data_IF_756496128475
#
_entry.id   IF_756496128475
#
_cell.length_a   1.000
_cell.length_b   1.000
_cell.length_c   1.000
_cell.angle_alpha   90.00
_cell.angle_beta   90.00
_cell.angle_gamma   90.00
#
_symmetry.space_group_name_H-M   'P 1'
#
loop_
_entity.id
_entity.type
_entity.pdbx_description
1 polymer ?
#
# COMPACT_ATOMS: atom_id res chain seq x y z
N UNK A 1 19.35 -2.53 -0.51
CA UNK A 1 18.18 -1.78 -0.67
C UNK A 1 17.14 -2.86 -1.45
N UNK A 2 15.79 -2.40 -1.25
CA UNK A 2 14.51 -3.71 -1.80
C UNK A 2 13.83 -2.56 -2.64
N UNK A 3 14.02 -3.23 -4.12
CA UNK A 3 13.52 -2.34 -5.38
C UNK A 3 12.08 -2.77 -5.15
N UNK A 4 10.96 -1.58 -4.66
CA UNK A 4 9.82 -1.89 -4.37
C UNK A 4 8.77 -1.61 -5.73
N UNK A 5 9.66 -0.92 -6.56
CA UNK A 5 8.66 -0.67 -7.90
C UNK A 5 7.31 0.90 -7.86
N UNK A 6 7.73 1.30 -6.55
CA UNK A 6 6.42 1.56 -6.06
C UNK A 6 7.13 3.09 -5.10
N UNK A 7 6.27 4.20 -5.18
CA UNK A 7 6.78 5.29 -4.23
C UNK A 7 6.40 4.89 -3.03
N UNK A 8 7.01 4.20 -1.82
CA UNK A 8 6.63 3.69 -0.59
C UNK A 8 6.33 4.82 0.50
N UNK A 9 5.77 5.08 1.52
CA UNK A 9 5.03 5.44 2.71
C UNK A 9 5.42 5.04 3.42
N UNK A 10 4.05 4.67 4.17
CA UNK A 10 4.82 3.95 5.71
C UNK A 10 4.84 2.18 5.42
N UNK A 11 5.42 1.87 6.42
CA UNK A 11 5.64 0.77 6.83
C UNK A 11 5.27 0.29 8.02
N UNK A 12 4.63 -1.09 7.69
CA UNK A 12 3.97 -1.74 9.25
C UNK A 12 4.55 -2.85 9.06
N UNK A 13 4.12 -3.81 10.31
CA UNK A 13 4.26 -5.05 10.72
C UNK A 13 3.81 -5.86 10.82
N UNK A 14 3.58 -7.68 10.72
CA UNK A 14 2.93 -8.21 11.15
C UNK A 14 3.25 -9.22 12.36
N UNK A 15 2.59 -9.90 12.86
CA UNK A 15 2.93 -10.66 13.77
C UNK A 15 3.90 -11.41 13.54
N UNK A 16 4.28 -12.04 12.40
CA UNK A 16 4.95 -13.15 11.46
C UNK A 16 6.33 -12.40 11.28
N UNK A 17 6.40 -10.90 11.30
CA UNK A 17 7.53 -9.96 10.56
C UNK A 17 7.39 -9.45 9.44
N UNK A 18 6.41 -10.13 8.09
CA UNK A 18 6.52 -9.32 7.38
C UNK A 18 6.32 -7.63 7.35
N UNK A 19 6.88 -7.20 6.12
CA UNK A 19 6.72 -6.20 6.10
C UNK A 19 5.27 -5.81 5.04
N UNK A 20 4.64 -4.90 5.44
CA UNK A 20 3.45 -4.23 4.83
C UNK A 20 3.65 -2.44 4.74
N UNK A 21 3.39 -2.64 2.96
CA UNK A 21 3.66 -1.20 3.05
C UNK A 21 2.50 -0.32 1.88
N UNK A 22 2.05 0.76 1.55
CA UNK A 22 1.27 1.17 1.13
C UNK A 22 1.91 1.95 0.03
N UNK A 23 1.94 2.62 -1.06
CA UNK A 23 2.43 3.39 -1.87
C UNK A 23 1.74 4.33 -3.30
N UNK A 24 2.60 4.64 -4.16
CA UNK A 24 2.44 5.44 -5.20
C UNK A 24 3.00 5.08 -6.33
N UNK A 25 2.58 4.05 -7.21
CA UNK A 25 2.64 3.14 -8.26
C UNK A 25 3.15 4.21 -9.81
N UNK A 26 2.53 5.73 -9.41
CA UNK A 26 2.72 6.44 -10.12
C UNK A 26 3.04 8.43 -9.42
N UNK A 27 4.03 8.12 -9.17
CA UNK A 27 4.72 9.10 -8.72
C UNK A 27 4.42 10.94 -8.83
N UNK A 28 4.17 11.01 -10.48
CA UNK A 28 3.39 12.05 -11.48
C UNK A 28 1.85 12.20 -11.12
N UNK A 29 1.81 11.61 -10.94
CA UNK A 29 0.23 11.66 -10.54
C UNK A 29 -0.34 11.61 -9.32
N UNK A 30 0.82 11.10 -8.41
CA UNK A 30 0.38 11.59 -6.88
C UNK A 30 0.77 12.96 -6.64
N UNK A 31 1.98 13.36 -7.00
CA UNK A 31 1.98 15.04 -6.80
C UNK A 31 0.95 16.00 -7.37
N UNK A 32 0.56 15.57 -8.86
CA UNK A 32 -0.47 16.25 -9.29
C UNK A 32 -1.71 15.72 -8.20
N UNK A 33 -2.10 14.83 -8.01
CA UNK A 33 -3.36 14.47 -6.59
C UNK A 33 -2.73 15.19 -6.07
N UNK A 34 -1.85 15.38 -5.29
CA UNK A 34 -1.82 15.93 -3.85
C UNK A 34 -1.93 17.60 -3.98
N UNK A 35 -1.70 18.02 -5.25
CA UNK A 35 -1.52 19.62 -5.09
C UNK A 35 -3.15 19.77 -5.72
N UNK A 36 -4.27 19.22 -6.12
CA UNK A 36 -5.43 18.90 -6.66
C UNK A 36 -5.81 19.15 -7.76
N UNK A 37 -4.48 18.91 -8.75
CA UNK A 37 -4.52 19.37 -9.93
C UNK A 37 -4.91 17.96 -11.18
N UNK A 38 -5.24 16.60 -10.18
CA UNK A 38 -5.39 15.67 -10.40
C UNK A 38 -6.59 15.25 -9.07
N UNK A 39 -7.86 14.04 -9.94
CA UNK A 39 -8.79 14.02 -8.89
C UNK A 39 -8.93 12.55 -8.00
N UNK A 40 -7.86 11.76 -9.18
CA UNK A 40 -7.62 10.81 -8.48
C UNK A 40 -5.81 9.92 -8.32
N UNK A 41 -5.65 9.56 -7.38
CA UNK A 41 -4.07 8.97 -7.87
C UNK A 41 -4.05 7.51 -7.33
N UNK A 42 -3.40 6.70 -8.02
CA UNK A 42 -3.55 5.24 -7.68
C UNK A 42 -3.09 4.71 -6.68
N UNK A 43 -3.07 3.50 -6.11
CA UNK A 43 -2.75 3.30 -4.72
C UNK A 43 -2.55 1.75 -4.91
N UNK A 44 -1.63 1.31 -4.14
CA UNK A 44 -1.03 0.11 -4.17
C UNK A 44 -0.55 0.03 -2.81
N UNK A 45 -0.94 -1.79 -2.22
CA UNK A 45 -0.48 -2.38 -0.94
C UNK A 45 0.64 -3.32 -1.42
N UNK A 46 2.00 -3.25 -1.44
CA UNK A 46 2.65 -4.64 -1.34
C UNK A 46 2.88 -5.48 -0.08
N UNK A 47 3.58 -6.79 0.14
CA UNK A 47 3.84 -7.30 1.20
C UNK A 47 5.15 -7.57 0.83
N UNK A 48 5.66 -7.83 1.94
CA UNK A 48 7.36 -8.25 1.56
C UNK A 48 7.78 -8.63 3.02
N UNK A 49 8.29 -10.19 1.83
CA UNK A 49 8.44 -11.20 3.44
C UNK A 49 10.37 -11.24 3.30
N UNK A 50 10.43 -10.45 4.23
CA UNK A 50 12.24 -10.24 4.68
C UNK A 50 12.92 -11.30 5.21
N UNK A 51 14.25 -11.87 4.33
CA UNK A 51 15.09 -12.83 5.08
C UNK A 51 16.59 -12.60 5.45
N UNK A 52 16.67 -11.74 4.38
CA UNK A 52 17.84 -11.44 4.89
C UNK A 52 18.44 -10.10 3.50
N UNK A 53 20.28 -9.61 3.59
CA UNK A 53 20.46 -8.81 2.34
C UNK A 53 20.15 -9.31 1.41
N UNK A 54 19.52 -9.14 0.04
CA UNK A 54 19.44 -9.97 -0.77
C UNK A 54 18.15 -11.26 -1.04
N UNK A 55 18.06 -11.42 0.27
CA UNK A 55 16.92 -12.63 0.15
C UNK A 55 15.28 -11.76 1.12
N UNK A 56 14.57 -11.69 0.05
CA UNK A 56 13.61 -11.16 0.45
C UNK A 56 12.22 -11.45 -1.19
N UNK A 57 11.26 -11.39 -0.61
CA UNK A 57 10.08 -11.68 -1.44
C UNK A 57 8.89 -10.62 -1.59
N UNK A 58 8.70 -10.20 -2.52
CA UNK A 58 7.67 -8.77 -2.71
C UNK A 58 6.48 -9.52 -3.62
N UNK A 59 5.16 -9.51 -2.78
CA UNK A 59 3.54 -9.36 -3.13
C UNK A 59 2.78 -8.48 -3.39
N UNK A 60 2.43 -8.13 -4.33
CA UNK A 60 1.18 -7.28 -4.81
C UNK A 60 0.32 -7.42 -4.40
N UNK A 61 -0.45 -7.40 -3.38
CA UNK A 61 -1.92 -7.74 -2.76
C UNK A 61 -3.13 -6.82 -2.80
N UNK A 62 -2.55 -5.33 -3.37
CA UNK A 62 -3.86 -4.54 -3.84
C UNK A 62 -2.99 -3.67 -4.77
N UNK A 63 -4.01 -3.46 -6.08
CA UNK A 63 -3.79 -2.11 -7.39
C UNK A 63 -4.82 -1.73 -7.85
N UNK A 64 -5.09 -0.42 -7.71
CA UNK A 64 -6.35 -0.01 -8.41
C UNK A 64 -5.75 1.28 -8.95
N UNK A 65 -7.03 2.22 -9.57
CA UNK A 65 -6.62 3.54 -10.20
C UNK A 65 -7.03 4.86 -9.50
N UNK A 66 -7.12 4.64 -8.44
CA UNK A 66 -7.22 5.60 -7.27
C UNK A 66 -8.91 6.19 -7.02
N UNK A 67 -10.02 4.88 -7.88
CA UNK A 67 -11.50 5.37 -7.97
C UNK A 67 -11.80 4.94 -6.48
N UNK A 68 -11.13 3.57 -5.91
CA UNK A 68 -11.81 3.14 -4.53
C UNK A 68 -11.76 4.31 -3.35
N UNK A 69 -10.46 4.36 -3.47
CA UNK A 69 -9.30 5.11 -2.49
C UNK A 69 -8.10 5.42 -3.20
N UNK A 70 -7.96 7.19 -3.16
CA UNK A 70 -6.69 7.95 -3.95
C UNK A 70 -4.90 7.99 -2.31
N UNK A 71 -4.14 7.32 -3.49
CA UNK A 71 -3.12 7.61 -2.90
C UNK A 71 -2.81 7.01 -1.03
N UNK A 72 -3.18 5.75 -1.44
CA UNK A 72 -2.60 4.89 -0.35
C UNK A 72 -1.16 5.39 0.39
N UNK A 73 -1.22 5.61 2.33
CA UNK A 73 -0.17 5.86 2.81
C UNK A 73 0.15 4.65 3.69
N UNK A 74 -1.00 4.03 4.20
CA UNK A 74 -0.19 3.30 5.27
C UNK A 74 -1.53 1.87 4.92
N UNK A 75 -1.15 0.52 5.24
CA UNK A 75 -1.48 -0.68 5.04
C UNK A 75 -1.60 -1.48 6.60
N UNK A 76 -2.13 -1.53 7.26
CA UNK A 76 -1.92 -2.44 9.10
C UNK A 76 -2.98 -3.25 8.80
N UNK A 77 -2.14 -4.86 9.00
CA UNK A 77 -2.71 -5.62 8.62
C UNK A 77 -3.59 -6.06 10.40
N UNK A 78 -4.92 -6.53 10.04
CA UNK A 78 -5.37 -6.98 11.84
C UNK A 78 -6.18 -7.87 11.37
N UNK A 79 -6.28 -9.15 12.08
CA UNK A 79 -6.61 -10.49 11.70
C UNK A 79 -6.58 -10.91 9.96
N UNK A 80 -7.46 -11.16 9.68
CA UNK A 80 -7.93 -11.07 8.17
C UNK A 80 -8.06 -10.08 7.08
N UNK A 81 -7.83 -8.90 7.54
CA UNK A 81 -8.20 -7.54 7.32
C UNK A 81 -6.69 -6.85 7.02
N UNK A 82 -6.90 -5.84 6.00
CA UNK A 82 -6.03 -4.66 6.12
C UNK A 82 -6.87 -3.46 6.31
N UNK A 83 -6.11 -2.83 6.93
CA UNK A 83 -6.95 -1.39 7.39
C UNK A 83 -5.94 -0.25 6.61
N UNK A 84 -6.39 0.06 5.06
CA UNK A 84 -5.78 1.12 4.77
C UNK A 84 -6.07 2.36 4.84
N UNK A 85 -5.28 3.70 5.11
CA UNK A 85 -5.63 4.57 5.18
C UNK A 85 -4.67 5.48 3.90
N UNK A 86 -4.58 7.02 3.66
CA UNK A 86 -4.54 7.10 2.34
C UNK A 86 -4.00 9.26 2.96
N UNK A 87 -3.77 9.62 2.09
CA UNK A 87 -2.94 10.96 2.26
C UNK A 87 -3.92 12.03 2.39
N UNK A 88 -5.09 11.81 1.95
CA UNK A 88 -6.55 13.49 1.36
C UNK A 88 -7.82 12.95 1.33
N UNK A 89 -7.93 11.80 0.92
CA UNK A 89 -9.40 10.80 0.74
C UNK A 89 -10.12 11.32 2.40
N UNK A 90 -11.34 11.43 2.53
CA UNK A 90 -11.89 11.70 3.74
C UNK A 90 -12.72 9.84 4.14
N UNK A 91 -12.24 9.06 3.15
CA UNK A 91 -12.02 7.64 3.89
C UNK A 91 -11.14 6.58 3.33
N UNK A 92 -10.90 5.66 4.66
CA UNK A 92 -10.39 4.80 4.46
C UNK A 92 -10.88 2.96 3.40
N UNK A 93 -10.32 2.18 3.29
CA UNK A 93 -10.57 0.88 3.18
C UNK A 93 -10.12 -0.33 3.95
N UNK A 94 -11.78 -0.94 4.28
CA UNK A 94 -10.96 -2.13 5.29
C UNK A 94 -10.88 -3.27 3.80
N UNK A 95 -9.77 -3.96 3.76
CA UNK A 95 -9.65 -4.97 2.46
C UNK A 95 -9.45 -6.41 2.98
N UNK A 96 -10.55 -7.28 2.90
CA UNK A 96 -9.99 -8.80 3.17
C UNK A 96 -8.76 -9.56 2.27
N UNK A 97 -7.97 -9.84 2.78
CA UNK A 97 -6.77 -10.14 1.85
C UNK A 97 -6.65 -11.66 2.03
N UNK A 98 -7.13 -12.21 3.03
CA UNK A 98 -7.29 -13.76 3.59
C UNK A 98 -8.26 -14.04 2.96
N UNK A 99 -8.72 -15.39 2.59
CA UNK A 99 -10.15 -16.29 2.83
C UNK A 99 -10.08 -16.92 4.43
N UNK A 100 -11.56 -17.03 4.55
CA UNK A 100 -11.80 -17.53 6.09
C UNK A 100 -11.54 -18.86 5.70
N UNK A 101 -10.92 -20.09 6.78
CA UNK A 101 -10.95 -20.98 6.19
C UNK A 101 -12.43 -21.77 6.21
#
# INVERSE_FOLDING_TARGET
>A
DIPCGTGVDNIEFDELGNLWLAGHPNLLKFAAYNKSKEAISPSEIIKIQYRGTNDFSIETVYLEDGAKMSASSVAAPFGDYLLTGNVKDNAFLILKYRDSL
#
